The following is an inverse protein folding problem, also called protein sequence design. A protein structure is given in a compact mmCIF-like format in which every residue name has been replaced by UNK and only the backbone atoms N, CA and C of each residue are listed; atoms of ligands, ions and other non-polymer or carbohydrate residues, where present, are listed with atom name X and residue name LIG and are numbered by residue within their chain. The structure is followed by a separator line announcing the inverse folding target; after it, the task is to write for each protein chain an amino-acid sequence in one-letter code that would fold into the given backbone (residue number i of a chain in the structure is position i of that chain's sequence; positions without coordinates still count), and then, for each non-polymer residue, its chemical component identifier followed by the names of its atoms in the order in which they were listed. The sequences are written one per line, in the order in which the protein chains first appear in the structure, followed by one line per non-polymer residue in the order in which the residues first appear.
data_IF_358721878241
#
_entry.id   IF_358721878241
#
_cell.length_a   1.000
_cell.length_b   1.000
_cell.length_c   1.000
_cell.angle_alpha   90.00
_cell.angle_beta   90.00
_cell.angle_gamma   90.00
#
_symmetry.space_group_name_H-M   'P 1'
#
loop_
_entity.id
_entity.type
_entity.pdbx_description
1 polymer ?
#
# COMPACT_ATOMS: atom_id res chain seq x y z
N UNK A 1 15.93 16.22 6.60
CA UNK A 1 14.94 15.90 6.19
C UNK A 1 14.56 15.53 5.21
N UNK A 2 14.78 15.25 5.25
CA UNK A 2 14.71 15.10 4.37
C UNK A 2 14.02 15.20 3.07
N UNK A 3 14.09 15.61 2.48
CA UNK A 3 13.02 16.06 1.41
C UNK A 3 12.74 15.51 0.82
N UNK A 4 13.29 13.99 0.74
CA UNK A 4 12.33 12.93 0.43
C UNK A 4 11.19 12.92 0.65
N UNK A 5 10.98 13.37 1.84
CA UNK A 5 9.63 13.56 2.28
C UNK A 5 8.53 14.53 1.87
N UNK A 6 9.19 15.37 0.79
CA UNK A 6 8.65 15.73 0.47
C UNK A 6 7.59 15.03 -1.22
N UNK A 7 8.30 14.02 -1.33
CA UNK A 7 8.15 13.54 -2.66
C UNK A 7 6.92 12.43 -1.70
N UNK A 8 6.59 11.80 -0.54
CA UNK A 8 5.78 10.90 -0.31
C UNK A 8 6.08 9.87 -0.30
N UNK A 9 6.92 9.00 -0.21
CA UNK A 9 7.58 8.43 -0.04
C UNK A 9 8.51 7.40 -0.06
N UNK A 10 8.22 7.13 0.81
CA UNK A 10 9.84 6.00 1.88
C UNK A 10 9.15 4.68 1.77
N UNK A 11 10.35 3.82 2.00
CA UNK A 11 10.33 2.57 1.64
C UNK A 11 11.80 1.80 2.34
N UNK A 12 11.55 0.80 2.81
CA UNK A 12 12.63 -0.35 3.62
C UNK A 12 12.22 -1.62 3.30
N UNK A 13 13.33 -2.21 2.64
CA UNK A 13 13.30 -3.88 3.12
C UNK A 13 13.85 -4.06 4.35
N UNK A 14 13.80 -4.88 5.10
CA UNK A 14 14.38 -5.20 6.36
C UNK A 14 14.70 -6.86 6.04
N UNK A 15 15.63 -6.82 6.90
CA UNK A 15 16.67 -7.97 7.27
C UNK A 15 15.82 -8.75 8.20
N UNK A 16 15.69 -10.32 7.72
CA UNK A 16 15.04 -11.03 8.57
C UNK A 16 16.04 -12.11 9.13
N UNK A 17 16.01 -12.49 10.76
CA UNK A 17 16.82 -13.21 10.83
C UNK A 17 16.77 -14.33 11.54
N UNK A 18 17.08 -15.27 12.02
CA UNK A 18 17.13 -17.01 12.39
C UNK A 18 16.11 -16.93 13.41
N UNK A 19 16.06 -16.11 14.12
CA UNK A 19 14.69 -16.07 15.18
C UNK A 19 13.29 -15.62 14.67
N UNK A 20 13.27 -14.73 13.82
CA UNK A 20 12.40 -14.14 13.10
C UNK A 20 11.61 -15.97 11.86
N UNK A 21 12.35 -16.22 11.76
CA UNK A 21 11.99 -17.39 10.90
C UNK A 21 11.88 -18.38 11.83
N UNK A 22 12.12 -18.61 12.41
CA UNK A 22 11.75 -19.73 14.11
C UNK A 22 10.36 -19.27 14.45
N UNK A 23 9.94 -18.34 14.71
CA UNK A 23 8.93 -17.58 15.22
C UNK A 23 7.45 -17.96 14.03
N UNK A 24 8.18 -17.84 13.27
CA UNK A 24 7.08 -18.18 11.39
C UNK A 24 6.39 -17.14 10.91
N UNK A 25 6.96 -15.83 11.35
CA UNK A 25 5.88 -14.71 10.95
C UNK A 25 7.12 -13.25 11.00
N UNK A 26 7.29 -12.31 10.10
CA UNK A 26 8.50 -11.82 10.16
C UNK A 26 7.39 -10.60 8.86
N UNK A 27 8.65 -9.20 9.21
CA UNK A 27 7.87 -8.25 8.58
C UNK A 27 9.23 -7.90 7.28
N UNK A 28 8.88 -8.13 5.81
CA UNK A 28 9.78 -7.92 4.67
C UNK A 28 9.95 -6.59 4.66
N UNK A 29 9.02 -5.76 4.41
CA UNK A 29 9.08 -4.54 3.67
C UNK A 29 8.21 -3.41 4.75
N UNK A 30 8.27 -2.14 4.55
CA UNK A 30 7.64 -1.20 5.27
C UNK A 30 7.83 0.17 4.56
N UNK A 31 6.53 0.62 4.20
CA UNK A 31 6.36 1.89 3.69
C UNK A 31 5.54 2.25 3.84
N UNK A 32 5.65 4.20 3.37
CA UNK A 32 4.88 5.00 3.51
C UNK A 32 4.79 5.82 2.11
N UNK A 33 3.59 6.38 2.04
CA UNK A 33 3.44 7.34 0.79
C UNK A 33 2.28 8.07 1.16
N UNK A 34 2.90 9.50 0.72
CA UNK A 34 1.61 10.91 0.89
C UNK A 34 0.78 10.97 -1.01
N UNK A 35 -0.16 10.67 -1.08
CA UNK A 35 -0.26 11.22 -3.14
C UNK A 35 -1.29 12.33 -2.74
N UNK A 36 -1.00 14.10 -2.92
CA UNK A 36 -1.72 14.64 -2.47
C UNK A 36 -2.95 14.63 -3.76
N UNK A 37 -3.73 15.66 -3.52
CA UNK A 37 -5.32 15.32 -4.54
C UNK A 37 -4.87 16.02 -5.77
N UNK A 38 -5.29 15.12 -6.88
CA UNK A 38 -4.98 15.42 -8.83
C UNK A 38 -3.70 14.44 -8.63
N UNK A 39 -3.12 13.68 -7.94
CA UNK A 39 -2.19 12.67 -8.00
C UNK A 39 -1.89 11.72 -9.09
N UNK A 40 -0.97 11.48 -10.19
CA UNK A 40 -1.29 10.16 -10.32
C UNK A 40 -0.93 8.74 -9.44
N UNK A 41 -1.22 7.90 -9.39
CA UNK A 41 -1.19 7.06 -8.38
C UNK A 41 -1.09 5.53 -9.03
N UNK A 42 -0.51 4.51 -9.21
CA UNK A 42 0.82 4.98 -7.82
C UNK A 42 1.48 5.75 -8.83
N UNK A 43 2.42 5.93 -7.64
CA UNK A 43 3.77 7.19 -7.75
C UNK A 43 4.58 6.47 -8.78
N UNK A 44 5.60 7.42 -9.82
CA UNK A 44 6.58 6.26 -10.72
C UNK A 44 7.32 6.30 -10.03
N UNK A 45 7.44 6.76 -8.37
CA UNK A 45 9.24 6.11 -7.75
C UNK A 45 8.67 5.39 -6.93
N UNK A 46 7.63 4.22 -7.38
CA UNK A 46 7.02 3.02 -6.31
C UNK A 46 8.15 2.30 -7.39
N UNK A 47 9.14 1.67 -5.83
CA UNK A 47 9.45 0.16 -6.50
C UNK A 47 8.73 -0.18 -7.41
N UNK A 48 9.38 -1.24 -8.12
CA UNK A 48 8.94 -2.19 -9.43
C UNK A 48 8.10 -3.29 -8.46
N UNK A 49 8.60 -4.18 -7.66
CA UNK A 49 8.48 -5.11 -6.79
C UNK A 49 6.31 -4.61 -6.20
N UNK A 50 6.58 -3.68 -6.25
CA UNK A 50 5.79 -2.81 -5.71
C UNK A 50 4.70 -2.08 -6.33
N UNK A 51 4.87 -1.83 -7.76
CA UNK A 51 4.08 -1.07 -8.74
C UNK A 51 3.11 -1.78 -9.32
N UNK A 52 1.59 -1.21 -9.38
CA UNK A 52 0.73 -2.31 -10.03
C UNK A 52 -0.29 -0.85 -10.38
N UNK A 53 -1.24 -1.31 -11.59
CA UNK A 53 -2.00 -0.33 -12.29
C UNK A 53 -3.20 -0.89 -11.16
N UNK A 54 -4.16 0.58 -10.93
CA UNK A 54 -5.02 0.45 -9.64
C UNK A 54 -6.46 0.42 -11.13
N UNK A 55 -5.95 -0.19 -12.22
CA UNK A 55 -7.16 -0.41 -13.13
C UNK A 55 -7.48 -2.34 -12.92
N UNK A 56 -6.02 -1.92 -13.64
CA UNK A 56 -5.82 -4.03 -13.22
C UNK A 56 -5.53 -4.90 -12.19
N UNK A 57 -5.28 -3.74 -10.84
CA UNK A 57 -5.23 -4.74 -9.83
C UNK A 57 -4.16 -5.64 -9.72
N UNK A 58 -4.22 -6.68 -8.48
CA UNK A 58 -2.43 -6.98 -8.84
C UNK A 58 -2.77 -8.66 -7.73
N UNK A 59 -2.12 -9.41 -7.27
CA UNK A 59 -1.94 -10.71 -6.83
C UNK A 59 -0.78 -10.59 -6.33
N UNK A 60 -0.96 -10.33 -4.86
CA UNK A 60 0.65 -10.43 -4.09
C UNK A 60 0.50 -12.07 -3.64
N UNK A 61 2.05 -12.36 -3.34
CA UNK A 61 2.19 -13.85 -2.60
C UNK A 61 2.42 -13.67 -1.25
N UNK A 62 2.34 -12.40 -0.72
CA UNK A 62 2.39 -12.22 0.62
C UNK A 62 1.51 -11.67 1.14
N UNK A 63 0.98 -11.28 2.59
CA UNK A 63 -0.20 -10.62 3.32
C UNK A 63 0.83 -9.07 3.10
N UNK A 64 -0.59 -8.38 3.23
CA UNK A 64 0.09 -6.95 3.11
C UNK A 64 -0.69 -6.45 3.64
N UNK A 65 -0.58 -5.18 4.92
CA UNK A 65 -0.94 -4.45 5.05
C UNK A 65 -1.18 -2.86 5.00
N UNK A 66 -2.26 -2.42 4.63
CA UNK A 66 -2.34 -0.87 4.22
C UNK A 66 -3.01 0.04 5.16
N UNK A 67 -2.55 0.96 5.72
CA UNK A 67 -3.31 1.26 6.81
C UNK A 67 -3.48 2.81 6.24
N UNK A 68 -4.49 3.80 6.36
CA UNK A 68 -4.96 5.01 5.63
C UNK A 68 -4.97 6.04 7.27
N UNK A 69 -3.82 6.19 6.70
CA UNK A 69 -3.59 8.00 8.17
C UNK A 69 -4.64 9.15 7.57
N UNK A 70 -4.93 9.54 6.18
CA UNK A 70 -5.50 10.44 5.96
C UNK A 70 -6.08 10.26 4.39
N UNK A 71 -6.99 11.36 4.29
CA UNK A 71 -7.82 10.92 2.77
C UNK A 71 -8.70 9.66 2.77
N UNK A 72 -9.38 9.60 1.52
CA UNK A 72 -10.23 8.53 1.11
C UNK A 72 -9.86 7.85 -0.36
N UNK A 73 -10.39 6.68 -0.22
CA UNK A 73 -10.06 5.98 -1.85
C UNK A 73 -10.93 4.94 -1.68
N UNK A 74 -10.45 4.31 -2.69
CA UNK A 74 -11.03 3.08 -2.80
C UNK A 74 -10.59 1.54 -2.76
N UNK A 75 -11.27 0.89 -2.45
CA UNK A 75 -10.80 -0.57 -2.13
C UNK A 75 -11.54 -2.00 -2.65
N UNK A 76 -10.99 -2.89 -3.42
CA UNK A 76 -12.01 -3.92 -3.87
C UNK A 76 -11.53 -5.00 -4.22
N UNK A 77 -11.36 -6.46 -4.02
CA UNK A 77 -10.78 -7.41 -4.02
C UNK A 77 -11.94 -8.54 -4.51
N UNK A 78 -11.25 -10.04 -4.53
CA UNK A 78 -12.11 -10.53 -5.30
C UNK A 78 -13.05 -11.24 -4.13
N UNK A 79 -13.10 -10.89 -3.02
CA UNK A 79 -14.09 -11.46 -1.99
C UNK A 79 -14.88 -10.07 -1.26
N UNK A 80 -14.33 -8.79 -1.85
CA UNK A 80 -14.88 -7.35 -1.24
C UNK A 80 -15.00 -6.53 -2.65
N UNK A 81 -16.33 -6.57 -2.72
CA UNK A 81 -17.19 -5.59 -3.73
C UNK A 81 -16.33 -4.16 -3.25
N UNK A 82 -16.29 -3.28 -4.22
CA UNK A 82 -15.96 -1.85 -4.14
C UNK A 82 -16.59 -0.98 -3.21
N UNK A 83 -15.83 -0.69 -2.11
CA UNK A 83 -15.85 -0.15 -1.25
C UNK A 83 -15.17 1.51 -0.69
N UNK A 84 -15.93 2.32 -0.02
CA UNK A 84 -14.96 3.39 0.14
C UNK A 84 -13.88 3.16 1.64
N UNK A 85 -12.59 2.99 1.63
CA UNK A 85 -11.83 3.83 2.89
C UNK A 85 -11.03 4.71 2.85
N UNK A 86 -10.94 5.26 4.28
CA UNK A 86 -10.66 6.44 4.67
C UNK A 86 -9.61 6.40 5.61
N UNK A 87 -9.14 7.79 6.62
CA UNK A 87 -8.49 7.58 7.33
C UNK A 87 -8.81 7.01 8.49
N UNK A 88 -7.65 6.10 9.03
CA UNK A 88 -8.06 4.89 10.19
C UNK A 88 -8.52 3.30 9.60
N UNK A 89 -8.55 3.34 8.31
CA UNK A 89 -9.10 1.95 7.79
C UNK A 89 -7.53 1.08 7.46
N UNK A 90 -7.88 -0.19 7.81
CA UNK A 90 -6.55 -0.68 7.67
C UNK A 90 -7.24 -1.74 6.43
N UNK A 91 -6.39 -2.12 5.17
CA UNK A 91 -7.01 -3.01 4.21
C UNK A 91 -5.50 -4.37 4.29
N UNK A 92 -6.17 -5.30 4.48
CA UNK A 92 -5.57 -6.25 5.19
C UNK A 92 -5.81 -7.46 3.43
N UNK A 93 -4.52 -7.49 2.83
CA UNK A 93 -4.40 -7.94 1.79
C UNK A 93 -4.01 -9.20 1.63
N UNK A 94 -4.31 -10.64 0.97
CA UNK A 94 -3.66 -11.71 1.33
C UNK A 94 -3.22 -12.60 0.11
N UNK A 95 -2.70 -13.24 0.24
CA UNK A 95 -1.39 -13.76 -0.58
C UNK A 95 -2.46 -14.69 -1.67
N UNK A 96 -2.57 -14.43 -3.03
CA UNK A 96 -3.25 -15.07 -4.11
C UNK A 96 -4.52 -14.69 -4.41
N UNK A 97 -4.99 -13.34 -3.64
CA UNK A 97 -6.10 -12.57 -3.90
C UNK A 97 -6.19 -11.52 -4.84
N UNK A 98 -6.57 -11.33 -5.73
CA UNK A 98 -6.68 -10.31 -6.60
C UNK A 98 -7.67 -9.00 -5.52
N UNK A 99 -6.52 -7.83 -5.86
CA UNK A 99 -7.29 -6.79 -5.30
C UNK A 99 -6.63 -5.85 -5.91
N UNK A 100 -7.53 -4.17 -5.46
CA UNK A 100 -6.92 -3.00 -6.31
C UNK A 100 -7.17 -1.99 -5.17
N UNK A 101 -6.78 -1.09 -5.11
CA UNK A 101 -7.23 0.77 -4.31
C UNK A 101 -6.64 1.51 -5.31
N UNK A 102 -6.98 2.63 -4.87
CA UNK A 102 -6.35 4.02 -4.97
C UNK A 102 -7.30 5.17 -4.46
N UNK A 103 -6.56 5.95 -3.92
CA UNK A 103 -7.00 7.29 -3.54
C UNK A 103 -8.08 7.80 -4.57
N UNK A 104 -8.98 8.88 -4.09
CA UNK A 104 -10.42 9.44 -4.93
C UNK A 104 -9.14 10.92 -5.15
N UNK A 105 -9.30 11.23 -6.34
CA UNK A 105 -8.76 12.58 -6.49
C UNK A 105 -8.73 13.80 -5.81
N UNK A 106 -10.11 13.77 -5.84
CA UNK A 106 -10.17 15.16 -4.40
C UNK A 106 -9.21 15.15 -3.19
N UNK A 107 -9.29 14.04 -2.80
CA UNK A 107 -8.51 14.19 -1.38
C UNK A 107 -7.25 13.41 -1.46
N UNK A 108 -6.91 12.65 -2.53
CA UNK A 108 -5.44 11.66 -2.49
C UNK A 108 -5.81 11.04 -0.86
N UNK A 109 -4.60 10.32 -0.48
CA UNK A 109 -4.56 9.60 0.78
C UNK A 109 -3.11 9.60 1.14
N UNK A 110 -2.56 9.64 2.23
CA UNK A 110 -1.63 9.04 3.29
C UNK A 110 -1.61 7.24 3.43
N UNK A 111 -0.68 6.75 3.10
CA UNK A 111 -0.77 5.20 3.70
C UNK A 111 0.34 4.78 4.06
#
# INVERSE_FOLDING_TARGET
MTEDNNLGLEFKYLIVNDMDRKFGLWVNTVGYQSIPPDSPYPLKEHPSGYYFNAKKGRVLREYQLVYITKGRGLFSSDSTPERQVCKGRLMVLFPGQWHTYYPLRQTGWTE
#
